data_IF_307700399534
#
_entry.id   IF_307700399534
#
_cell.length_a   1.000
_cell.length_b   1.000
_cell.length_c   1.000
_cell.angle_alpha   90.00
_cell.angle_beta   90.00
_cell.angle_gamma   90.00
#
_symmetry.space_group_name_H-M   'P 1'
#
loop_
_entity.id
_entity.type
_entity.pdbx_description
1 polymer ?
#
# COMPACT_ATOMS: atom_id res chain seq x y z
N UNK A 1 11.33 -21.37 -33.46
CA UNK A 1 10.69 -21.62 -32.26
C UNK A 1 10.82 -20.15 -31.75
N UNK A 2 9.58 -19.38 -31.32
CA UNK A 2 8.64 -19.40 -30.15
C UNK A 2 8.13 -18.18 -29.60
N UNK A 3 8.60 -17.03 -29.80
CA UNK A 3 8.04 -15.93 -28.93
C UNK A 3 6.84 -15.71 -28.55
N UNK A 4 6.72 -15.85 -27.28
CA UNK A 4 5.22 -15.92 -26.67
C UNK A 4 5.33 -14.70 -25.07
N UNK A 5 5.72 -13.39 -26.38
CA UNK A 5 5.65 -12.43 -25.30
C UNK A 5 4.35 -12.08 -25.04
N UNK A 6 3.25 -12.29 -24.87
CA UNK A 6 1.89 -11.61 -24.10
C UNK A 6 1.99 -11.14 -23.48
N UNK A 7 2.63 -10.16 -23.35
CA UNK A 7 2.54 -8.74 -22.18
C UNK A 7 1.10 -7.49 -23.55
N UNK A 8 0.55 -6.95 -22.40
CA UNK A 8 0.00 -5.76 -23.58
C UNK A 8 -1.38 -5.75 -24.04
N UNK A 9 -1.97 -6.20 -22.46
CA UNK A 9 -3.14 -5.71 -22.55
C UNK A 9 -2.96 -3.93 -22.42
N UNK A 10 -3.63 -2.91 -22.61
CA UNK A 10 -2.93 -1.78 -22.66
C UNK A 10 -3.55 -1.38 -21.60
N UNK A 11 -2.44 -0.80 -20.16
CA UNK A 11 -3.12 -0.12 -19.04
C UNK A 11 -3.82 1.50 -19.83
N UNK A 12 -4.53 1.63 -19.12
CA UNK A 12 -5.44 2.54 -19.07
C UNK A 12 -5.13 4.31 -18.86
N UNK A 13 -3.95 4.63 -20.17
CA UNK A 13 -3.03 5.78 -19.99
C UNK A 13 -3.58 6.93 -18.73
N UNK A 14 -5.26 7.22 -18.88
CA UNK A 14 -5.92 8.02 -18.20
C UNK A 14 -6.05 7.37 -16.67
N UNK A 15 -6.14 6.06 -16.36
CA UNK A 15 -6.29 5.55 -14.96
C UNK A 15 -4.90 5.75 -14.50
N UNK A 16 -3.54 5.35 -15.61
CA UNK A 16 -2.49 5.56 -14.93
C UNK A 16 -1.98 7.20 -15.12
N UNK A 17 -2.24 8.06 -15.39
CA UNK A 17 -1.47 9.15 -15.10
C UNK A 17 -2.59 10.05 -13.70
N UNK A 18 -3.38 9.41 -13.00
CA UNK A 18 -3.74 9.70 -12.17
C UNK A 18 -2.86 9.15 -10.92
N UNK A 19 -1.78 8.34 -10.57
CA UNK A 19 -0.91 7.71 -10.35
C UNK A 19 0.26 8.64 -10.31
N UNK A 20 0.58 9.69 -11.40
CA UNK A 20 1.42 9.86 -11.82
C UNK A 20 2.33 11.01 -10.96
N UNK A 21 3.85 11.05 -9.80
CA UNK A 21 3.75 11.80 -9.35
C UNK A 21 5.50 12.74 -10.08
N UNK A 22 5.45 13.97 -10.26
CA UNK A 22 6.66 14.81 -10.38
C UNK A 22 7.65 14.62 -10.81
N UNK A 23 8.47 14.24 -9.58
CA UNK A 23 9.64 13.47 -8.82
C UNK A 23 10.04 12.01 -9.16
N UNK A 24 8.73 11.33 -9.40
CA UNK A 24 8.88 9.60 -9.53
C UNK A 24 8.39 9.07 -10.05
N UNK A 25 7.80 9.99 -11.96
CA UNK A 25 6.81 9.25 -12.82
C UNK A 25 6.15 8.63 -11.96
N UNK A 26 5.38 7.30 -13.20
CA UNK A 26 4.54 6.11 -12.93
C UNK A 26 4.94 5.27 -12.01
N UNK A 27 3.68 4.90 -11.14
CA UNK A 27 4.45 3.53 -10.22
C UNK A 27 4.75 2.21 -10.88
N UNK A 28 5.57 1.48 -10.82
CA UNK A 28 5.26 0.12 -11.26
C UNK A 28 4.11 -0.76 -11.90
N UNK A 29 4.13 -1.82 -12.67
CA UNK A 29 3.19 -2.60 -12.82
C UNK A 29 3.35 -3.58 -11.89
N UNK A 30 1.86 -3.75 -11.49
CA UNK A 30 1.78 -4.94 -9.85
C UNK A 30 1.83 -6.34 -10.78
N UNK A 31 2.94 -7.15 -9.93
CA UNK A 31 3.27 -8.29 -9.98
C UNK A 31 2.02 -9.54 -9.90
N UNK A 32 0.80 -9.83 -10.44
CA UNK A 32 0.14 -10.70 -9.87
C UNK A 32 -0.11 -12.14 -10.78
N UNK A 33 0.97 -12.88 -10.70
CA UNK A 33 1.34 -14.05 -11.55
C UNK A 33 1.25 -15.33 -10.56
N UNK A 34 0.15 -16.04 -10.33
CA UNK A 34 -0.22 -16.93 -9.57
C UNK A 34 -1.27 -16.41 -8.91
N UNK A 35 -2.27 -15.05 -8.71
CA UNK A 35 -2.76 -15.01 -8.52
C UNK A 35 -4.41 -15.31 -8.51
N UNK A 36 -5.10 -15.81 -7.77
CA UNK A 36 -6.47 -16.10 -8.20
C UNK A 36 -6.99 -14.43 -8.55
N UNK A 37 -7.97 -14.15 -9.68
CA UNK A 37 -8.14 -12.85 -10.53
C UNK A 37 -9.07 -12.29 -9.43
N UNK A 38 -9.65 -12.49 -7.82
CA UNK A 38 -10.47 -11.34 -7.04
C UNK A 38 -9.06 -10.75 -6.34
N UNK A 39 -7.84 -11.28 -5.60
CA UNK A 39 -6.85 -11.01 -5.27
C UNK A 39 -6.08 -10.30 -6.53
N UNK A 40 -6.18 -10.51 -7.38
CA UNK A 40 -5.35 -9.65 -8.67
C UNK A 40 -5.67 -8.63 -8.78
N UNK A 41 -6.79 -8.48 -9.04
CA UNK A 41 -7.66 -6.97 -9.05
C UNK A 41 -7.65 -6.29 -8.15
N UNK A 42 -7.31 -7.10 -6.74
CA UNK A 42 -7.72 -5.94 -5.68
C UNK A 42 -6.09 -5.38 -5.63
N UNK A 43 -4.81 -5.87 -5.68
CA UNK A 43 -3.36 -5.90 -5.86
C UNK A 43 -3.16 -5.02 -7.56
N UNK A 44 -3.56 -4.87 -8.62
CA UNK A 44 -3.90 -4.13 -9.60
C UNK A 44 -4.34 -2.79 -9.02
N UNK A 45 -5.53 -2.78 -8.46
CA UNK A 45 -5.81 -1.30 -8.29
C UNK A 45 -5.47 -0.99 -6.72
N UNK A 46 -4.70 -1.16 -5.57
CA UNK A 46 -4.35 -0.87 -4.46
C UNK A 46 -2.83 -0.43 -4.81
N UNK A 47 -2.08 -1.20 -5.29
CA UNK A 47 -0.78 -1.27 -5.07
C UNK A 47 -0.10 0.00 -6.06
N UNK A 48 -0.59 0.51 -6.63
CA UNK A 48 -0.42 2.16 -7.52
C UNK A 48 -0.98 3.40 -7.11
N UNK A 49 -2.45 2.85 -5.92
CA UNK A 49 -2.68 3.79 -4.58
C UNK A 49 -1.30 3.75 -3.61
N UNK A 50 -1.45 2.80 -3.14
CA UNK A 50 -0.42 3.05 -2.18
C UNK A 50 1.06 3.57 -2.30
N UNK A 51 1.44 3.46 -3.81
CA UNK A 51 2.63 4.00 -4.03
C UNK A 51 2.37 5.84 -4.22
N UNK A 52 1.04 5.96 -4.85
CA UNK A 52 1.09 7.60 -4.78
C UNK A 52 0.36 8.46 -3.30
N UNK A 53 0.02 7.21 -2.59
CA UNK A 53 0.20 7.73 -1.56
C UNK A 53 0.74 7.96 -0.51
N UNK A 54 2.24 6.91 -0.72
CA UNK A 54 3.41 7.42 0.10
C UNK A 54 4.37 8.29 -0.44
N UNK A 55 3.79 8.55 -1.74
CA UNK A 55 4.92 9.39 -2.38
C UNK A 55 4.09 11.07 -1.52
N UNK A 56 3.05 10.83 -1.75
CA UNK A 56 2.19 12.33 -1.25
C UNK A 56 2.30 12.57 0.05
N UNK A 57 2.29 11.27 1.11
CA UNK A 57 2.00 11.86 2.59
C UNK A 57 3.59 11.22 3.10
N UNK A 58 4.33 10.16 3.16
CA UNK A 58 5.49 10.01 3.65
C UNK A 58 6.82 10.49 2.88
N UNK A 59 6.81 10.84 1.92
CA UNK A 59 7.75 11.47 0.59
C UNK A 59 8.10 10.33 -0.40
N UNK A 60 8.68 10.85 -1.48
CA UNK A 60 8.94 9.52 -2.69
C UNK A 60 9.75 8.56 -2.30
N UNK A 61 10.52 8.63 -0.97
CA UNK A 61 11.39 7.50 -1.01
C UNK A 61 10.85 6.02 -0.61
N UNK A 62 9.44 6.60 0.28
CA UNK A 62 8.60 5.42 0.63
C UNK A 62 7.53 5.11 -0.48
N UNK A 63 7.51 5.06 -1.34
CA UNK A 63 6.50 4.70 -2.53
C UNK A 63 6.48 3.59 -2.94
N UNK A 64 7.52 3.50 -3.24
CA UNK A 64 8.32 1.94 -3.62
C UNK A 64 7.92 1.01 -2.70
N UNK A 65 8.20 1.16 -1.18
CA UNK A 65 7.84 0.31 -0.51
C UNK A 65 6.54 -0.37 -0.13
N UNK A 66 5.85 1.00 0.07
CA UNK A 66 4.48 0.77 -0.06
C UNK A 66 3.38 0.01 -1.41
N UNK A 67 4.29 0.38 -1.91
CA UNK A 67 4.08 -0.60 -3.95
C UNK A 67 3.92 -1.94 -3.14
N UNK A 68 5.52 -2.15 -2.53
CA UNK A 68 5.89 -3.67 -2.95
C UNK A 68 5.19 -4.29 -1.71
N UNK A 69 4.49 -3.71 -0.54
CA UNK A 69 3.77 -4.23 0.29
C UNK A 69 2.54 -4.63 0.37
N UNK A 70 1.59 -4.30 -0.83
CA UNK A 70 0.76 -4.42 -1.27
C UNK A 70 0.66 -5.50 -2.51
N UNK A 71 1.82 -6.04 -2.99
CA UNK A 71 2.15 -6.98 -3.78
C UNK A 71 2.38 -8.42 -3.08
N UNK A 72 3.32 -8.32 -1.47
CA UNK A 72 3.92 -9.01 -0.92
C UNK A 72 2.27 -9.14 -0.38
N UNK A 73 1.11 -8.48 0.23
CA UNK A 73 -0.09 -9.31 0.66
C UNK A 73 -0.57 -9.72 -0.52
N UNK A 74 -0.75 -9.24 -1.73
CA UNK A 74 -1.56 -10.19 -2.41
C UNK A 74 -0.93 -11.54 -2.27
N UNK A 75 0.13 -11.82 -2.41
CA UNK A 75 1.15 -13.20 -2.63
C UNK A 75 0.77 -14.14 -1.31
N UNK A 76 1.54 -13.83 -0.48
CA UNK A 76 1.46 -13.95 1.64
C UNK A 76 0.15 -14.06 1.77
N UNK A 77 -0.99 -13.36 1.70
CA UNK A 77 -2.52 -13.59 2.79
C UNK A 77 -3.04 -13.27 1.17
N UNK A 78 -3.60 -13.98 0.04
CA UNK A 78 -4.47 -13.47 -0.79
C UNK A 78 -5.76 -13.79 -0.46
N UNK A 79 -6.01 -14.63 0.56
CA UNK A 79 -7.81 -14.70 1.06
C UNK A 79 -8.01 -13.57 2.10
N UNK A 80 -7.20 -12.64 2.30
CA UNK A 80 -6.60 -11.36 3.46
C UNK A 80 -7.35 -10.15 2.30
N UNK A 81 -6.43 -10.21 1.49
CA UNK A 81 -6.55 -8.92 0.72
C UNK A 81 -7.78 -8.98 -0.02
N UNK A 82 -8.95 -10.35 -0.73
CA UNK A 82 -9.86 -9.92 -1.09
C UNK A 82 -10.89 -9.93 -0.76
N UNK A 83 -10.82 -9.74 0.87
CA UNK A 83 -12.02 -9.77 1.92
C UNK A 83 -12.05 -7.92 1.77
N UNK A 84 -11.06 -6.90 1.13
CA UNK A 84 -11.07 -5.83 1.58
C UNK A 84 -11.39 -4.91 -0.20
N UNK A 85 -11.97 -3.43 0.15
CA UNK A 85 -11.75 -2.62 -0.79
C UNK A 85 -10.00 -2.03 -1.26
N UNK A 86 -9.59 -2.03 -2.26
CA UNK A 86 -8.50 -1.68 -3.05
C UNK A 86 -7.74 -0.67 -1.87
N UNK A 87 -8.33 0.84 -2.05
CA UNK A 87 -8.44 1.50 -1.39
C UNK A 87 -7.94 1.86 0.46
N UNK A 88 -8.70 0.50 1.05
CA UNK A 88 -8.73 0.42 2.25
C UNK A 88 -7.05 -0.49 2.64
N UNK A 89 -6.62 -1.62 1.48
CA UNK A 89 -5.30 -2.15 1.92
C UNK A 89 -4.44 -0.91 1.01
N UNK A 90 -4.50 -0.08 0.28
CA UNK A 90 -3.38 0.82 0.04
C UNK A 90 -3.02 2.38 1.20
N UNK A 91 -4.24 2.57 1.94
CA UNK A 91 -3.91 3.02 2.78
C UNK A 91 -3.60 2.69 4.08
N UNK A 92 -3.64 1.62 4.13
CA UNK A 92 -3.21 0.44 5.47
C UNK A 92 -1.73 0.17 5.10
N UNK A 93 -1.22 -0.07 4.15
CA UNK A 93 0.20 0.10 3.51
C UNK A 93 0.72 0.90 3.65
N UNK A 94 0.67 2.19 3.45
CA UNK A 94 0.92 3.31 3.70
C UNK A 94 1.15 3.57 5.11
N UNK A 95 0.07 3.78 5.94
CA UNK A 95 0.15 3.69 7.59
C UNK A 95 1.21 2.49 8.32
N UNK A 96 1.34 1.34 7.67
CA UNK A 96 2.18 -0.05 8.20
C UNK A 96 3.46 1.05 8.16
N UNK A 97 3.90 1.40 6.99
CA UNK A 97 5.31 2.06 6.22
C UNK A 97 5.35 2.61 6.76
N UNK A 98 4.77 4.10 7.15
CA UNK A 98 5.67 5.20 8.23
C UNK A 98 5.21 4.65 10.06
N UNK A 99 4.96 3.95 10.08
CA UNK A 99 5.13 3.36 11.19
C UNK A 99 6.69 2.45 11.43
N UNK A 100 6.85 1.56 10.45
CA UNK A 100 7.78 0.80 10.17
C UNK A 100 9.07 1.64 10.24
N UNK A 101 9.14 2.89 9.73
CA UNK A 101 10.18 3.85 9.34
C UNK A 101 10.40 5.43 10.38
N UNK A 102 9.19 4.68 11.44
CA UNK A 102 9.22 5.50 12.44
C UNK A 102 9.33 7.10 11.97
N UNK A 103 8.42 7.20 10.91
CA UNK A 103 7.96 8.23 10.37
C UNK A 103 6.70 9.21 10.91
N UNK A 104 5.91 8.35 11.97
CA UNK A 104 4.43 8.76 13.12
C UNK A 104 5.38 8.84 14.38
N UNK A 105 4.99 9.65 14.44
CA UNK A 105 5.12 9.76 16.40
C UNK A 105 5.68 11.06 16.78
N UNK A 106 5.79 10.94 18.39
CA UNK A 106 6.00 12.61 18.86
C UNK A 106 7.11 12.91 18.90
N UNK A 107 8.01 12.55 17.87
CA UNK A 107 9.14 13.57 17.70
C UNK A 107 9.49 13.59 15.92
N UNK A 108 8.29 13.22 15.37
CA UNK A 108 9.00 12.79 13.58
C UNK A 108 8.24 13.95 13.35
N UNK A 109 8.22 13.75 11.56
CA UNK A 109 7.87 15.10 10.80
C UNK A 109 5.99 14.82 10.78
N UNK A 110 5.99 13.94 10.53
CA UNK A 110 4.28 13.36 10.50
C UNK A 110 3.43 13.10 11.45
N UNK A 111 2.54 13.73 12.05
CA UNK A 111 1.44 13.50 13.47
C UNK A 111 0.13 12.70 12.71
N UNK A 112 -0.35 11.10 13.74
CA UNK A 112 -0.89 10.54 13.32
C UNK A 112 -2.51 11.17 13.18
N UNK A 113 -3.18 12.01 13.57
CA UNK A 113 -4.08 12.62 13.25
C UNK A 113 -4.14 13.55 11.66
N UNK A 114 -2.86 13.71 11.40
CA UNK A 114 -2.70 14.25 9.60
C UNK A 114 -2.61 13.31 8.99
N UNK A 115 -1.27 12.23 9.13
CA UNK A 115 -1.41 11.20 8.15
C UNK A 115 -2.96 10.54 7.96
N UNK A 116 -4.07 10.40 9.02
CA UNK A 116 -5.24 9.71 8.89
C UNK A 116 -6.03 10.18 7.82
N UNK A 117 -6.18 11.99 8.33
CA UNK A 117 -6.56 13.20 6.98
C UNK A 117 -6.11 12.86 6.04
N UNK A 118 -4.55 12.95 5.11
CA UNK A 118 -4.68 12.54 4.75
C UNK A 118 -5.10 11.68 3.76
N UNK A 119 -4.95 9.93 4.32
CA UNK A 119 -5.09 9.10 3.91
C UNK A 119 -6.77 9.11 4.00
N UNK A 120 -7.39 10.12 4.53
CA UNK A 120 -9.03 9.56 4.35
C UNK A 120 -9.87 8.80 5.28
N UNK A 121 -8.74 8.05 6.69
CA UNK A 121 -9.57 7.33 7.41
C UNK A 121 -9.04 7.62 8.40
N UNK A 122 -10.08 6.83 9.49
CA UNK A 122 -9.66 6.93 10.78
C UNK A 122 -8.82 5.99 11.46
N UNK A 123 -7.95 6.43 12.17
CA UNK A 123 -6.72 6.25 12.98
C UNK A 123 -7.05 4.24 13.53
N UNK A 124 -8.34 4.06 13.86
CA UNK A 124 -8.89 2.68 14.62
C UNK A 124 -8.80 1.36 13.66
N UNK A 125 -9.24 2.08 12.42
CA UNK A 125 -9.28 1.46 11.08
C UNK A 125 -7.98 0.68 10.51
N UNK A 126 -7.01 1.93 10.60
CA UNK A 126 -5.80 1.91 10.02
C UNK A 126 -4.78 0.81 10.82
N UNK A 127 -4.98 1.23 12.31
CA UNK A 127 -4.46 0.50 13.18
C UNK A 127 -4.65 -0.87 12.74
N UNK A 128 -5.94 -1.33 13.18
CA UNK A 128 -6.49 -2.58 12.54
C UNK A 128 -5.90 -3.44 11.78
N UNK A 129 -6.27 -2.64 10.63
CA UNK A 129 -5.65 -3.40 8.91
C UNK A 129 -4.67 -3.16 8.89
N UNK A 130 -3.17 -1.99 9.40
CA UNK A 130 -2.01 -2.76 9.78
C UNK A 130 -1.22 -3.92 10.54
N UNK A 131 -2.22 -4.09 11.99
CA UNK A 131 -1.88 -5.26 12.62
C UNK A 131 -2.50 -6.57 11.57
N UNK A 132 -3.14 -6.85 10.56
CA UNK A 132 -3.81 -7.54 9.95
C UNK A 132 -2.56 -7.98 9.02
N UNK A 133 -1.97 -6.91 7.91
CA UNK A 133 -0.72 -7.10 7.72
C UNK A 133 0.12 -7.80 8.17
N UNK A 134 0.90 -7.05 9.26
CA UNK A 134 2.10 -7.21 9.93
C UNK A 134 1.97 -9.14 10.13
N UNK A 135 0.91 -9.50 10.63
CA UNK A 135 0.49 -10.73 11.40
C UNK A 135 0.92 -11.68 10.41
N UNK A 136 1.08 -11.45 8.94
CA UNK A 136 0.85 -12.15 7.34
C UNK A 136 1.91 -11.80 6.67
N UNK A 137 2.65 -10.52 7.04
CA UNK A 137 3.88 -9.96 6.34
C UNK A 137 5.08 -10.54 7.27
N UNK A 138 4.99 -10.03 8.30
CA UNK A 138 6.23 -10.28 9.08
C UNK A 138 5.99 -10.32 10.78
N UNK A 139 6.80 -11.29 11.10
CA UNK A 139 6.43 -11.63 12.80
C UNK A 139 7.11 -11.09 13.63
N UNK A 140 8.31 -10.09 12.64
CA UNK A 140 9.52 -9.14 13.21
C UNK A 140 9.30 -7.72 13.62
N UNK A 141 7.69 -7.31 13.08
CA UNK A 141 7.53 -5.70 12.70
C UNK A 141 6.80 -5.34 14.43
N UNK A 142 7.70 -4.70 15.09
CA UNK A 142 7.19 -3.66 16.43
C UNK A 142 6.78 -2.44 15.70
N UNK A 143 5.22 -2.03 15.87
CA UNK A 143 4.46 -1.06 15.98
C UNK A 143 4.53 -1.20 16.90
N UNK A 144 4.78 0.18 18.10
CA UNK A 144 3.79 0.85 19.47
C UNK A 144 2.34 0.33 19.13
N UNK A 145 1.79 -0.15 19.84
CA UNK A 145 0.27 -0.39 19.55
C UNK A 145 -0.38 0.65 20.84
N UNK A 146 0.37 0.80 21.70
CA UNK A 146 0.31 2.25 22.57
C UNK A 146 0.00 3.60 22.03
N UNK A 147 -0.67 3.62 21.55
CA UNK A 147 -1.31 5.13 21.24
C UNK A 147 -2.85 5.56 21.51
N UNK A 148 -2.59 5.63 23.48
CA UNK A 148 -3.63 5.85 23.97
C UNK A 148 -4.95 7.00 23.48
N UNK A 149 -6.02 7.07 22.07
CA UNK A 149 -6.55 7.57 21.76
C UNK A 149 -7.86 8.12 23.12
N UNK A 150 -7.12 8.98 23.83
CA UNK A 150 -7.47 10.40 25.34
C UNK A 150 -8.26 11.27 24.81
#
# INVERSE_FOLDING_TARGET
>A
MGISSRRDGPVDPIAAAFFWLPELGMPPRPGVEGLSRPAARVVIEAAPQAWRYAGDCLGTNYALESFTLVERLGRQAPDLIRRGKPVRWARACVWAVGHRYGLIGQDCGLDVPNLSRELDAKPHYLNRDAAAIREVIDQNWHIPLDYDFS
#
